data_IF_577065116400
#
_entry.id   IF_577065116400
#
_cell.length_a   1.000
_cell.length_b   1.000
_cell.length_c   1.000
_cell.angle_alpha   90.00
_cell.angle_beta   90.00
_cell.angle_gamma   90.00
#
_symmetry.space_group_name_H-M   'P 1'
#
loop_
_entity.id
_entity.type
_entity.pdbx_description
1 polymer ?
#
# COMPACT_ATOMS: atom_id res chain seq x y z
N UNK A 1 17.18 -14.15 22.95
CA UNK A 1 16.42 -13.78 21.93
C UNK A 1 15.38 -12.36 22.18
N UNK A 2 15.17 -11.68 21.11
CA UNK A 2 14.24 -10.65 21.25
C UNK A 2 12.81 -11.31 21.32
N UNK A 3 11.64 -10.71 22.40
CA UNK A 3 10.51 -10.92 22.44
C UNK A 3 9.57 -10.59 21.59
N UNK A 4 9.14 -11.42 20.79
CA UNK A 4 8.45 -11.03 19.19
C UNK A 4 6.83 -11.07 20.23
N UNK A 5 6.45 -9.99 19.95
CA UNK A 5 5.06 -9.57 20.34
C UNK A 5 3.36 -9.45 19.20
N UNK A 6 2.45 -9.31 19.25
CA UNK A 6 1.71 -8.86 18.28
C UNK A 6 0.60 -8.22 19.47
N UNK A 7 -0.37 -7.73 18.50
CA UNK A 7 -1.76 -6.75 19.12
C UNK A 7 -2.17 -5.81 17.84
N UNK A 8 -3.67 -5.04 17.76
CA UNK A 8 -3.92 -4.49 16.48
C UNK A 8 -3.01 -3.05 17.09
N UNK A 9 -3.73 -2.38 16.36
CA UNK A 9 -2.85 -0.88 16.74
C UNK A 9 -3.05 -0.07 17.34
N UNK A 10 -4.92 -0.09 17.34
CA UNK A 10 -5.28 0.51 18.58
C UNK A 10 -5.22 0.52 20.02
N UNK A 11 -4.47 -0.86 20.24
CA UNK A 11 -4.34 -1.68 21.27
C UNK A 11 -2.74 -1.16 21.35
N UNK A 12 -1.77 -0.74 20.63
CA UNK A 12 -0.23 -0.74 20.94
C UNK A 12 -0.39 0.30 21.80
N UNK A 13 -1.03 1.45 21.76
CA UNK A 13 -0.74 2.63 22.76
C UNK A 13 -0.74 2.44 24.87
N UNK A 14 -1.77 1.52 24.75
CA UNK A 14 -2.06 0.76 25.98
C UNK A 14 -1.11 -0.26 26.63
N UNK A 15 -0.48 -1.00 25.70
CA UNK A 15 0.46 -1.79 25.94
C UNK A 15 1.39 -1.02 26.37
N UNK A 16 1.77 0.19 25.76
CA UNK A 16 3.10 0.50 25.72
C UNK A 16 3.06 1.87 27.16
N UNK A 17 1.94 1.35 28.21
CA UNK A 17 1.67 2.23 29.24
C UNK A 17 3.02 2.06 30.42
N UNK A 18 3.85 3.06 30.50
CA UNK A 18 4.45 3.23 31.32
C UNK A 18 6.34 2.69 30.91
N UNK A 19 6.21 2.43 29.17
CA UNK A 19 7.16 1.79 28.69
C UNK A 19 8.23 3.20 27.98
N UNK A 20 9.08 2.58 27.42
CA UNK A 20 9.52 3.20 25.99
C UNK A 20 9.58 2.95 25.10
N UNK A 21 9.22 3.60 23.95
CA UNK A 21 9.31 2.70 22.62
C UNK A 21 10.48 3.38 21.47
N UNK A 22 10.91 2.51 21.08
CA UNK A 22 12.23 3.03 19.99
C UNK A 22 11.70 2.48 18.97
N UNK A 23 11.43 2.83 17.75
CA UNK A 23 11.55 2.77 16.07
C UNK A 23 12.21 2.54 15.65
N UNK A 24 12.86 1.09 15.22
CA UNK A 24 13.92 1.01 14.13
C UNK A 24 13.58 0.97 12.59
N UNK A 25 14.07 1.98 12.03
CA UNK A 25 14.01 2.12 11.00
C UNK A 25 13.60 3.77 10.86
N UNK A 26 14.16 4.83 10.10
CA UNK A 26 14.00 6.14 10.17
C UNK A 26 13.75 6.21 8.91
N UNK A 27 13.53 5.40 7.76
CA UNK A 27 13.51 5.41 6.52
C UNK A 27 11.73 6.23 6.18
N UNK A 28 11.62 5.75 4.47
CA UNK A 28 10.52 5.78 4.14
C UNK A 28 9.26 5.05 4.48
N UNK A 29 9.60 3.59 5.12
CA UNK A 29 8.17 2.96 5.60
C UNK A 29 7.74 3.92 6.74
N UNK A 30 9.11 4.44 7.81
CA UNK A 30 8.48 5.26 8.93
C UNK A 30 7.62 6.89 8.59
N UNK A 31 8.22 7.10 7.67
CA UNK A 31 7.56 8.52 7.10
C UNK A 31 5.89 8.07 6.98
N UNK A 32 5.77 6.71 6.15
CA UNK A 32 4.28 6.31 5.58
C UNK A 32 3.38 5.86 6.79
N UNK A 33 4.25 5.68 7.82
CA UNK A 33 3.17 5.35 8.99
C UNK A 33 3.22 6.50 9.95
N UNK A 34 3.63 7.28 9.74
CA UNK A 34 3.45 8.57 10.85
C UNK A 34 2.32 9.41 10.64
N UNK A 35 1.18 8.60 9.60
CA UNK A 35 -0.15 8.82 9.93
C UNK A 35 -0.97 8.07 11.32
N UNK A 36 -0.71 6.68 10.93
CA UNK A 36 -0.97 5.63 12.21
C UNK A 36 -0.62 6.28 13.20
N UNK A 37 0.82 6.17 13.68
CA UNK A 37 1.65 6.61 14.70
C UNK A 37 1.04 7.44 15.47
N UNK A 38 0.49 8.96 14.59
CA UNK A 38 0.11 10.24 15.18
C UNK A 38 -1.47 9.48 15.47
N UNK A 39 -2.26 8.74 14.59
CA UNK A 39 -3.57 8.51 15.23
C UNK A 39 -4.10 7.60 16.39
N UNK A 40 -3.08 6.92 16.77
CA UNK A 40 -2.86 5.78 18.44
C UNK A 40 -2.32 6.96 19.11
N UNK A 41 -1.42 7.93 18.94
CA UNK A 41 -0.74 8.96 19.63
C UNK A 41 0.55 8.41 20.40
N UNK A 42 1.36 7.80 19.46
CA UNK A 42 2.34 6.95 19.85
C UNK A 42 3.53 8.05 19.43
N UNK A 43 3.40 8.86 18.99
CA UNK A 43 4.75 9.99 18.66
C UNK A 43 4.89 10.58 20.17
N UNK A 44 4.23 10.88 21.00
CA UNK A 44 5.35 10.91 22.52
C UNK A 44 5.81 10.35 22.74
N UNK A 45 5.15 8.58 23.10
CA UNK A 45 5.97 7.86 23.48
C UNK A 45 7.75 7.04 22.95
N UNK A 46 7.77 8.21 21.43
CA UNK A 46 8.56 7.45 20.73
C UNK A 46 9.94 8.24 21.64
N UNK A 47 11.20 7.66 22.27
CA UNK A 47 12.11 7.92 22.80
C UNK A 47 13.25 8.22 21.62
N UNK A 48 13.37 7.51 20.30
CA UNK A 48 14.07 7.97 19.62
C UNK A 48 13.92 6.70 18.25
N UNK A 49 14.41 6.97 17.00
CA UNK A 49 14.58 5.89 15.66
C UNK A 49 15.85 5.67 15.96
N UNK A 50 15.96 4.53 15.66
CA UNK A 50 17.65 3.82 15.39
C UNK A 50 17.06 3.67 13.68
N UNK A 51 18.59 4.13 13.31
CA UNK A 51 18.93 3.88 11.96
C UNK A 51 20.21 3.36 11.89
N UNK A 52 20.68 2.48 10.74
CA UNK A 52 21.77 1.75 10.78
C UNK A 52 22.98 2.56 9.63
N UNK A 53 21.85 3.40 8.62
CA UNK A 53 22.82 4.48 7.99
C UNK A 53 23.16 5.64 8.43
N UNK A 54 24.86 5.69 8.95
CA UNK A 54 25.23 6.54 9.42
C UNK A 54 25.18 8.14 9.41
N UNK A 55 24.27 8.65 7.94
CA UNK A 55 24.11 9.61 6.99
C UNK A 55 22.65 9.78 7.79
N UNK A 56 22.00 9.28 8.49
CA UNK A 56 20.89 9.48 9.20
C UNK A 56 21.03 9.68 10.97
N UNK A 57 21.99 9.43 11.22
CA UNK A 57 22.05 9.06 12.48
C UNK A 57 22.83 11.21 13.19
N UNK A 58 21.88 10.97 14.50
CA UNK A 58 22.16 12.34 14.47
C UNK A 58 21.60 13.38 13.74
N UNK A 59 20.65 13.17 12.82
CA UNK A 59 19.20 13.89 12.79
C UNK A 59 17.44 13.52 13.10
N UNK A 60 16.89 13.72 12.45
CA UNK A 60 15.75 14.17 13.42
C UNK A 60 14.23 13.85 12.51
N UNK A 61 13.64 13.01 12.94
CA UNK A 61 12.61 12.86 12.24
C UNK A 61 10.71 13.33 13.24
N UNK A 62 10.38 14.01 12.17
CA UNK A 62 9.20 15.03 12.92
C UNK A 62 8.27 14.18 12.45
N UNK A 63 7.26 13.93 13.68
CA UNK A 63 5.69 13.33 13.64
C UNK A 63 5.10 14.36 15.19
N UNK A 64 4.14 14.72 14.50
CA UNK A 64 2.71 15.59 15.05
C UNK A 64 3.90 16.81 15.77
N UNK A 65 4.14 17.60 14.86
CA UNK A 65 5.21 18.52 15.69
C UNK A 65 6.25 18.30 16.41
N UNK A 66 6.61 16.85 16.93
CA UNK A 66 7.74 16.56 17.80
C UNK A 66 8.95 15.66 16.89
N UNK A 67 10.07 16.46 17.43
CA UNK A 67 11.56 16.29 16.91
C UNK A 67 11.79 15.17 17.41
N UNK A 68 12.16 13.65 17.15
CA UNK A 68 12.41 12.41 17.71
C UNK A 68 13.85 12.74 17.12
N UNK A 69 15.05 12.05 17.90
CA UNK A 69 16.13 12.03 17.35
C UNK A 69 16.25 10.64 16.68
N UNK A 70 17.57 10.13 15.58
CA UNK A 70 17.81 9.27 15.03
C UNK A 70 19.26 8.89 15.76
N UNK A 71 18.92 7.77 16.32
CA UNK A 71 20.38 7.46 17.08
C UNK A 71 20.93 6.15 16.37
N UNK A 72 21.91 5.64 16.37
CA UNK A 72 22.79 4.37 16.06
C UNK A 72 22.10 2.99 16.85
N UNK A 73 21.86 2.17 16.43
CA UNK A 73 22.08 0.73 17.03
C UNK A 73 22.87 0.72 18.26
N UNK A 74 24.33 1.01 18.38
CA UNK A 74 25.14 0.79 19.74
C UNK A 74 24.58 1.82 20.55
N UNK A 75 24.08 3.14 20.46
CA UNK A 75 24.20 3.40 21.13
C UNK A 75 22.38 3.67 21.61
N UNK A 76 21.48 3.13 21.25
CA UNK A 76 20.33 2.48 21.68
C UNK A 76 20.44 1.61 22.31
N UNK A 77 21.33 0.47 22.14
CA UNK A 77 21.94 -0.71 22.90
C UNK A 77 22.46 -0.40 24.48
N UNK A 78 22.95 0.75 24.46
CA UNK A 78 23.62 1.32 25.50
C UNK A 78 22.29 2.42 26.33
N UNK A 79 21.19 2.86 25.88
CA UNK A 79 20.63 3.47 26.56
C UNK A 79 19.08 2.89 27.42
N UNK A 80 19.09 1.66 26.48
CA UNK A 80 18.33 0.63 27.23
C UNK A 80 17.74 0.29 28.77
N UNK A 81 16.66 0.14 29.15
CA UNK A 81 16.18 -0.03 30.37
C UNK A 81 15.17 -1.21 30.33
N UNK A 82 15.03 -1.38 31.26
CA UNK A 82 13.36 -2.84 31.98
C UNK A 82 12.40 -2.46 31.01
N UNK A 83 11.82 -1.07 30.92
CA UNK A 83 11.06 -0.72 30.32
C UNK A 83 11.12 -0.28 28.59
N UNK A 84 11.88 -0.69 28.03
CA UNK A 84 12.16 -0.64 26.49
C UNK A 84 11.42 -1.47 25.32
N UNK A 85 10.74 -0.72 24.85
CA UNK A 85 10.09 -1.17 23.85
C UNK A 85 10.48 -1.32 22.10
N UNK A 86 10.72 -2.21 21.60
CA UNK A 86 11.04 -1.48 20.03
C UNK A 86 9.71 -2.20 19.46
N UNK A 87 9.41 -1.32 17.86
CA UNK A 87 8.76 -1.28 16.77
C UNK A 87 10.19 -1.05 15.57
N UNK A 88 9.51 -2.11 14.98
CA UNK A 88 10.25 -2.20 13.70
C UNK A 88 9.74 -1.52 12.65
N UNK A 89 9.96 -0.40 12.01
CA UNK A 89 9.33 0.47 11.43
C UNK A 89 9.82 0.30 9.83
N UNK A 90 10.17 -0.80 9.41
CA UNK A 90 11.26 -1.02 8.21
C UNK A 90 10.82 -2.03 7.38
N UNK A 91 10.76 -2.43 5.83
CA UNK A 91 10.55 -3.63 5.06
C UNK A 91 11.80 -4.48 5.14
N UNK A 92 12.85 -4.20 5.88
CA UNK A 92 14.26 -4.71 6.17
C UNK A 92 13.74 -5.38 7.69
N UNK A 93 12.98 -5.88 8.18
CA UNK A 93 12.26 -6.04 9.52
C UNK A 93 13.15 -7.46 10.00
N UNK A 94 13.48 -8.65 8.48
CA UNK A 94 13.98 -9.69 8.91
C UNK A 94 15.32 -9.87 9.37
N UNK A 95 15.94 -8.96 8.82
CA UNK A 95 17.57 -8.57 8.84
C UNK A 95 17.79 -7.43 10.41
N UNK A 96 16.99 -7.07 10.45
CA UNK A 96 17.01 -5.98 11.69
C UNK A 96 16.64 -6.97 12.96
N UNK A 97 15.78 -7.57 12.74
CA UNK A 97 15.60 -8.84 14.08
C UNK A 97 16.89 -9.80 13.84
N UNK A 98 17.46 -10.53 12.90
CA UNK A 98 18.77 -11.14 13.19
C UNK A 98 19.60 -10.28 14.51
N UNK A 99 19.89 -8.91 13.49
CA UNK A 99 20.53 -7.87 14.28
C UNK A 99 20.50 -7.77 15.66
N UNK A 100 19.56 -7.69 16.25
CA UNK A 100 18.84 -7.82 17.31
C UNK A 100 18.70 -9.40 18.28
N UNK A 101 18.85 -10.17 17.40
CA UNK A 101 18.96 -11.23 18.26
C UNK A 101 20.53 -12.00 18.73
N UNK A 102 21.46 -11.18 17.74
CA UNK A 102 22.88 -11.39 17.87
C UNK A 102 23.83 -10.56 19.04
N UNK A 103 22.44 -9.55 19.59
CA UNK A 103 23.22 -8.44 20.84
C UNK A 103 22.13 -9.04 22.38
N UNK A 104 23.24 -9.83 22.83
CA UNK A 104 22.62 -10.74 24.17
C UNK A 104 21.96 -9.69 24.93
N UNK A 105 22.34 -8.22 24.99
CA UNK A 105 21.63 -7.48 26.21
C UNK A 105 20.14 -7.04 25.66
N UNK A 106 19.92 -7.76 24.35
CA UNK A 106 18.14 -7.44 23.78
C UNK A 106 17.54 -8.60 24.63
N UNK A 107 18.01 -9.46 24.85
CA UNK A 107 17.20 -10.54 24.99
C UNK A 107 16.37 -10.17 25.94
N UNK A 108 15.12 -11.15 25.58
CA UNK A 108 13.74 -11.10 25.96
C UNK A 108 13.19 -9.61 26.04
N UNK A 109 14.10 -8.34 25.60
CA UNK A 109 13.42 -7.22 24.93
C UNK A 109 11.95 -7.01 24.41
N UNK A 110 11.08 -6.83 24.36
CA UNK A 110 9.38 -6.94 23.70
C UNK A 110 9.61 -6.11 22.53
N UNK A 111 9.51 -6.57 21.58
CA UNK A 111 9.14 -5.92 19.74
C UNK A 111 8.22 -5.92 19.24
N UNK A 112 7.96 -5.26 18.54
CA UNK A 112 6.89 -5.22 17.25
C UNK A 112 6.99 -5.01 16.28
N UNK A 113 6.69 -6.26 14.89
CA UNK A 113 7.09 -5.41 13.88
C UNK A 113 5.59 -4.76 13.14
N UNK A 114 5.85 -3.68 12.39
CA UNK A 114 5.30 -2.77 12.15
C UNK A 114 3.91 -3.49 10.93
N UNK A 115 4.40 -4.05 9.98
CA UNK A 115 3.73 -4.93 9.05
C UNK A 115 2.90 -6.40 9.43
N UNK A 116 3.02 -6.76 11.22
CA UNK A 116 2.37 -7.48 12.17
C UNK A 116 1.21 -7.71 12.19
N UNK A 117 1.35 -5.86 12.94
CA UNK A 117 0.18 -5.48 13.50
C UNK A 117 -1.33 -5.86 12.74
N UNK A 118 -2.06 -5.61 13.50
CA UNK A 118 -3.33 -6.41 13.35
C UNK A 118 -4.25 -4.76 12.80
N UNK A 119 -4.83 -4.84 11.51
CA UNK A 119 -5.99 -3.94 11.31
C UNK A 119 -7.40 -4.38 11.46
N UNK A 120 -8.11 -3.31 11.97
CA UNK A 120 -9.23 -3.50 12.03
C UNK A 120 -9.86 -3.87 11.16
N UNK A 121 -10.83 -5.34 10.99
CA UNK A 121 -11.36 -5.99 9.66
C UNK A 121 -12.95 -4.46 9.64
N UNK A 122 -12.58 -3.74 8.73
CA UNK A 122 -14.32 -2.63 8.14
C UNK A 122 -15.22 -3.39 7.73
N UNK A 123 -16.50 -3.23 7.89
CA UNK A 123 -17.23 -4.00 7.07
C UNK A 123 -17.85 -2.92 5.85
N UNK A 124 -17.86 -3.90 4.65
CA UNK A 124 -18.34 -3.44 3.29
C UNK A 124 -20.06 -2.72 3.67
N UNK A 125 -20.66 -1.74 3.08
CA UNK A 125 -21.82 -1.84 2.72
C UNK A 125 -22.54 -1.53 1.56
N UNK A 126 -23.03 -2.35 0.96
CA UNK A 126 -23.66 -2.33 -0.87
C UNK A 126 -25.17 -2.10 -0.75
N UNK A 127 -25.83 -0.99 -0.97
CA UNK A 127 -26.91 -0.83 -0.81
C UNK A 127 -27.57 -1.23 -2.21
N UNK A 128 -28.22 -2.40 -1.84
CA UNK A 128 -28.83 -3.40 -3.17
C UNK A 128 -30.40 -2.95 -2.94
N UNK A 129 -30.46 -1.59 -3.70
CA UNK A 129 -31.27 -0.99 -4.40
C UNK A 129 -31.33 -1.34 -5.95
N UNK A 130 -32.66 -2.20 -5.85
CA UNK A 130 -32.55 -3.06 -6.83
C UNK A 130 -32.92 -2.31 -8.61
N UNK A 131 -32.62 -0.88 -8.37
CA UNK A 131 -33.38 -0.13 -9.02
C UNK A 131 -32.10 0.68 -9.86
N UNK A 132 -30.76 0.59 -8.73
CA UNK A 132 -30.22 1.80 -9.47
C UNK A 132 -29.25 1.62 -10.97
N UNK A 133 -29.16 1.82 -11.78
CA UNK A 133 -28.77 1.67 -13.01
C UNK A 133 -26.79 1.54 -12.92
N UNK A 134 -26.50 1.36 -13.93
CA UNK A 134 -25.24 1.12 -13.92
C UNK A 134 -24.75 1.96 -14.38
N UNK A 135 -23.59 2.54 -14.07
CA UNK A 135 -23.33 4.39 -14.50
C UNK A 135 -21.80 4.09 -15.71
N UNK A 136 -21.29 2.74 -14.44
CA UNK A 136 -19.91 2.55 -15.17
C UNK A 136 -20.00 1.60 -16.36
N UNK A 137 -19.63 1.27 -17.55
CA UNK A 137 -19.49 0.36 -18.68
C UNK A 137 -18.74 -0.85 -18.29
N UNK A 138 -19.22 -2.08 -18.50
CA UNK A 138 -18.73 -3.40 -18.45
C UNK A 138 -17.57 -3.52 -19.29
N UNK A 139 -16.44 -2.83 -19.37
CA UNK A 139 -15.14 -3.09 -19.78
C UNK A 139 -14.04 -3.44 -18.57
N UNK A 140 -13.35 -4.05 -18.74
CA UNK A 140 -12.29 -4.11 -17.94
C UNK A 140 -10.90 -3.62 -18.79
N UNK A 141 -9.88 -2.57 -17.94
CA UNK A 141 -9.25 -2.11 -18.78
C UNK A 141 -7.72 -2.60 -18.08
N UNK A 142 -6.76 -3.05 -18.22
CA UNK A 142 -5.29 -3.28 -18.15
C UNK A 142 -4.18 -2.86 -19.01
N UNK A 143 -2.87 -2.13 -18.59
CA UNK A 143 -1.99 -1.92 -19.18
C UNK A 143 -0.61 -2.96 -18.82
N UNK A 144 0.08 -3.18 -19.67
CA UNK A 144 1.14 -4.33 -20.12
C UNK A 144 1.74 -3.72 -20.44
N UNK A 145 3.01 -3.00 -20.20
CA UNK A 145 4.05 -1.86 -21.44
C UNK A 145 5.40 -2.89 -21.15
N UNK A 146 6.55 -2.64 -21.99
CA UNK A 146 7.94 -2.98 -21.80
C UNK A 146 7.80 -4.38 -22.87
N UNK A 147 6.78 -4.54 -23.40
CA UNK A 147 6.92 -5.54 -24.56
C UNK A 147 7.71 -7.05 -24.45
N UNK A 148 7.26 -7.07 -23.49
CA UNK A 148 7.39 -8.45 -22.87
C UNK A 148 6.34 -9.51 -22.49
N UNK A 149 6.54 -10.51 -22.74
CA UNK A 149 5.50 -11.45 -22.35
C UNK A 149 4.78 -11.47 -21.09
N UNK A 150 3.40 -11.97 -20.84
CA UNK A 150 2.67 -11.93 -19.53
C UNK A 150 2.97 -13.11 -19.21
N UNK A 151 3.91 -12.89 -17.59
CA UNK A 151 3.73 -14.26 -17.21
C UNK A 151 2.85 -15.12 -17.07
N UNK A 152 3.09 -16.47 -17.20
CA UNK A 152 2.06 -17.37 -16.77
C UNK A 152 0.74 -17.16 -15.68
N UNK A 153 1.71 -16.68 -14.45
CA UNK A 153 0.78 -16.85 -13.39
C UNK A 153 -0.32 -15.63 -13.58
N UNK A 154 -0.03 -14.37 -14.81
CA UNK A 154 -0.75 -13.62 -14.27
C UNK A 154 -1.86 -13.74 -15.34
N UNK A 155 -1.54 -14.70 -16.08
CA UNK A 155 -2.80 -14.86 -17.08
C UNK A 155 -3.64 -15.89 -16.28
N UNK A 156 -3.43 -16.42 -15.37
CA UNK A 156 -3.88 -17.41 -14.95
C UNK A 156 -5.09 -16.12 -14.10
N UNK A 157 -4.94 -14.70 -12.95
CA UNK A 157 -5.78 -14.05 -13.20
C UNK A 157 -6.43 -13.29 -14.25
N UNK A 158 -6.03 -12.80 -15.52
CA UNK A 158 -6.94 -12.78 -16.35
C UNK A 158 -7.93 -13.53 -16.79
N UNK A 159 -7.62 -15.23 -16.56
CA UNK A 159 -8.74 -15.96 -16.39
C UNK A 159 -9.92 -16.30 -15.70
N UNK A 160 -10.14 -15.35 -14.45
CA UNK A 160 -10.32 -15.42 -13.42
C UNK A 160 -11.33 -14.09 -13.85
N UNK A 161 -11.13 -13.05 -14.79
CA UNK A 161 -12.01 -12.05 -15.26
C UNK A 161 -12.88 -12.21 -16.28
N UNK A 162 -12.35 -13.05 -17.17
CA UNK A 162 -13.40 -13.88 -17.77
C UNK A 162 -14.61 -14.59 -17.58
N UNK A 163 -13.80 -15.47 -16.41
CA UNK A 163 -14.64 -16.30 -15.83
C UNK A 163 -15.61 -15.63 -14.64
N UNK A 164 -15.52 -14.55 -14.24
CA UNK A 164 -16.39 -13.72 -13.34
C UNK A 164 -17.64 -12.81 -14.12
N UNK A 165 -16.78 -11.79 -15.03
CA UNK A 165 -17.80 -11.08 -15.91
C UNK A 165 -17.31 -11.42 -17.12
N UNK A 166 -18.09 -13.02 -17.63
CA UNK A 166 -17.88 -13.08 -19.26
C UNK A 166 -18.56 -12.31 -19.78
N UNK A 167 -19.33 -11.16 -20.02
CA UNK A 167 -20.14 -10.01 -20.51
C UNK A 167 -19.53 -8.99 -20.46
N UNK A 168 -17.93 -8.80 -19.67
CA UNK A 168 -17.05 -7.75 -20.10
C UNK A 168 -16.11 -7.37 -20.92
N UNK A 169 -15.73 -6.51 -21.71
CA UNK A 169 -14.85 -6.64 -22.83
C UNK A 169 -13.63 -6.38 -22.32
N UNK A 170 -12.91 -6.86 -22.13
CA UNK A 170 -11.62 -7.08 -21.97
C UNK A 170 -10.66 -5.88 -22.55
N UNK A 171 -9.67 -5.21 -22.39
CA UNK A 171 -8.65 -4.08 -22.89
C UNK A 171 -7.30 -4.33 -22.92
N UNK A 172 -6.67 -5.01 -23.33
CA UNK A 172 -4.87 -4.35 -22.99
C UNK A 172 -5.03 -3.38 -23.99
N UNK A 173 -3.72 -2.61 -22.63
CA UNK A 173 -3.27 -1.02 -23.21
C UNK A 173 -2.04 -1.48 -23.08
N UNK A 174 -0.90 -1.50 -23.97
CA UNK A 174 0.09 -1.18 -24.42
C UNK A 174 1.14 0.07 -25.26
N UNK A 175 2.22 0.03 -26.02
CA UNK A 175 2.96 0.77 -27.05
C UNK A 175 2.20 1.19 -28.22
N UNK A 176 1.33 -0.16 -28.28
CA UNK A 176 0.60 -0.08 -29.75
C UNK A 176 -0.63 0.87 -29.56
N UNK A 177 -1.39 0.68 -28.61
CA UNK A 177 -2.26 1.91 -28.52
C UNK A 177 -2.47 3.14 -27.45
N UNK A 178 -1.83 3.02 -26.40
CA UNK A 178 -1.75 4.37 -26.04
C UNK A 178 -0.28 5.22 -26.08
N UNK A 179 -0.56 6.35 -26.00
CA UNK A 179 -0.11 7.44 -26.41
C UNK A 179 0.99 7.63 -24.91
N UNK A 180 1.91 6.88 -24.44
CA UNK A 180 2.73 7.24 -23.16
C UNK A 180 3.81 8.67 -23.20
N UNK A 181 4.13 9.52 -24.24
CA UNK A 181 4.39 10.65 -24.71
C UNK A 181 3.32 11.75 -24.33
N UNK A 182 2.30 11.34 -24.08
CA UNK A 182 1.59 12.31 -23.86
C UNK A 182 1.81 13.51 -22.41
N UNK A 183 2.67 12.97 -21.80
CA UNK A 183 2.73 13.52 -20.01
C UNK A 183 4.41 13.64 -20.27
N UNK A 184 4.93 14.66 -19.67
CA UNK A 184 6.52 14.27 -19.62
C UNK A 184 6.81 13.23 -18.50
N UNK A 185 5.92 13.08 -17.32
CA UNK A 185 5.89 12.05 -16.16
C UNK A 185 6.04 10.40 -16.94
N UNK A 186 5.20 9.72 -18.22
CA UNK A 186 5.00 8.96 -18.57
C UNK A 186 6.03 8.28 -19.88
N UNK A 187 6.27 9.62 -20.20
CA UNK A 187 7.56 9.60 -21.57
C UNK A 187 8.94 9.30 -20.71
N UNK A 188 9.08 9.43 -19.26
CA UNK A 188 10.39 10.12 -18.90
C UNK A 188 10.22 8.59 -18.19
N UNK A 189 9.17 7.77 -17.22
CA UNK A 189 9.15 6.95 -16.85
C UNK A 189 9.55 5.86 -18.30
N UNK A 190 8.97 6.03 -18.99
CA UNK A 190 8.84 4.62 -20.37
C UNK A 190 10.46 4.30 -20.75
N UNK A 191 11.12 5.56 -21.00
CA UNK A 191 12.17 5.66 -21.31
C UNK A 191 13.42 5.26 -20.19
N UNK A 192 13.37 5.45 -18.67
CA UNK A 192 13.59 4.58 -17.19
C UNK A 192 13.70 3.09 -17.44
N UNK A 193 12.92 2.60 -18.38
CA UNK A 193 12.39 1.26 -17.75
C UNK A 193 11.20 1.25 -16.69
N UNK A 194 10.53 1.84 -16.53
CA UNK A 194 9.87 1.76 -15.53
C UNK A 194 8.59 1.67 -15.37
N UNK A 195 7.94 0.83 -16.22
CA UNK A 195 6.92 0.77 -16.73
C UNK A 195 5.46 0.50 -15.75
N UNK A 196 5.73 -0.04 -14.67
CA UNK A 196 4.76 0.50 -13.58
C UNK A 196 4.45 2.17 -13.33
N UNK A 197 5.20 2.94 -12.98
CA UNK A 197 5.02 3.87 -12.94
C UNK A 197 4.39 4.51 -14.57
N UNK A 198 4.77 4.14 -15.77
CA UNK A 198 3.64 4.49 -16.91
C UNK A 198 2.40 4.19 -16.96
N UNK A 199 1.98 3.28 -16.04
CA UNK A 199 0.72 2.53 -15.95
C UNK A 199 -0.12 3.35 -14.75
N UNK A 200 0.72 3.95 -13.78
CA UNK A 200 -0.05 4.75 -12.99
C UNK A 200 -0.50 6.35 -13.17
N UNK A 201 -0.28 6.31 -14.61
CA UNK A 201 -0.99 7.77 -15.25
C UNK A 201 -2.22 7.04 -15.92
N UNK A 202 -1.51 6.01 -16.61
CA UNK A 202 -2.10 5.74 -17.78
C UNK A 202 -3.63 5.53 -17.65
N UNK A 203 -3.66 4.47 -16.09
CA UNK A 203 -4.81 4.25 -15.75
C UNK A 203 -5.91 4.38 -15.47
N UNK A 204 -5.62 5.99 -15.14
CA UNK A 204 -6.53 7.22 -14.73
C UNK A 204 -7.05 8.50 -16.03
N UNK A 205 -6.01 7.82 -17.23
CA UNK A 205 -6.59 8.66 -18.08
C UNK A 205 -7.47 8.05 -19.11
N UNK A 206 -7.13 6.36 -19.13
CA UNK A 206 -7.92 5.36 -19.77
C UNK A 206 -9.25 5.18 -19.46
N UNK A 207 -9.24 5.26 -18.13
CA UNK A 207 -10.79 5.30 -17.50
C UNK A 207 -11.72 6.95 -17.35
N UNK A 208 -10.65 7.92 -17.52
CA UNK A 208 -11.45 9.35 -17.71
C UNK A 208 -11.86 8.91 -19.13
N UNK A 209 -11.34 8.62 -19.82
CA UNK A 209 -11.49 8.30 -21.37
C UNK A 209 -12.56 7.67 -22.04
N UNK A 210 -12.75 6.47 -21.48
CA UNK A 210 -13.60 5.40 -21.81
C UNK A 210 -14.57 4.73 -20.92
N UNK A 211 -14.07 5.03 -19.40
CA UNK A 211 -14.98 4.30 -18.34
C UNK A 211 -14.88 3.05 -18.82
N UNK A 212 -15.31 2.26 -17.23
CA UNK A 212 -14.73 1.34 -16.95
C UNK A 212 -14.34 1.18 -15.60
N UNK A 213 -13.93 -0.64 -15.78
CA UNK A 213 -13.22 -0.76 -14.58
C UNK A 213 -11.88 -0.94 -14.65
N UNK A 214 -10.48 -0.17 -13.80
CA UNK A 214 -9.12 -0.95 -14.11
C UNK A 214 -8.36 -2.20 -13.35
N UNK A 215 -7.83 -2.88 -13.87
CA UNK A 215 -6.97 -3.80 -13.03
C UNK A 215 -5.52 -4.23 -13.38
N UNK A 216 -4.92 -4.27 -12.30
CA UNK A 216 -3.40 -4.46 -12.55
C UNK A 216 -3.61 -5.58 -12.44
N UNK A 217 -2.37 -6.59 -13.94
CA UNK A 217 -1.88 -7.64 -13.99
C UNK A 217 -2.20 -8.89 -13.12
N UNK A 218 -1.72 -8.23 -11.73
CA UNK A 218 -1.95 -9.56 -10.56
C UNK A 218 -2.81 -9.38 -9.50
N UNK A 219 -4.14 -8.59 -10.25
CA UNK A 219 -5.74 -8.72 -9.59
C UNK A 219 -6.16 -9.46 -9.80
N UNK A 220 -6.48 -10.61 -9.15
CA UNK A 220 -7.64 -11.82 -9.19
C UNK A 220 -9.26 -11.30 -8.93
N UNK A 221 -9.81 -11.61 -10.15
CA UNK A 221 -11.53 -11.49 -9.52
C UNK A 221 -11.88 -12.52 -8.99
N UNK A 222 -12.80 -12.47 -7.90
CA UNK A 222 -13.02 -13.67 -6.96
C UNK A 222 -14.67 -13.39 -6.99
N UNK A 223 -15.24 -13.03 -7.84
CA UNK A 223 -16.74 -12.17 -7.75
C UNK A 223 -17.48 -11.89 -9.00
N UNK A 224 -18.30 -11.67 -9.24
CA UNK A 224 -18.89 -10.48 -10.81
C UNK A 224 -18.85 -8.68 -10.16
N UNK A 225 -18.51 -8.03 -11.05
CA UNK A 225 -17.94 -6.99 -10.45
C UNK A 225 -19.25 -5.83 -10.53
N UNK A 226 -20.54 -6.52 -11.48
CA UNK A 226 -21.83 -5.60 -11.79
C UNK A 226 -22.27 -4.92 -10.43
N UNK A 227 -21.96 -5.31 -8.91
CA UNK A 227 -22.82 -4.48 -7.98
C UNK A 227 -21.53 -3.22 -7.77
N UNK A 228 -20.54 -3.16 -8.49
CA UNK A 228 -19.95 -2.19 -8.72
C UNK A 228 -20.20 -0.90 -9.85
N UNK A 229 -20.79 -1.51 -10.17
CA UNK A 229 -20.93 -0.69 -11.80
C UNK A 229 -21.79 0.25 -11.39
N UNK A 230 -22.82 0.66 -10.28
CA UNK A 230 -23.68 1.50 -9.88
C UNK A 230 -23.01 2.98 -8.85
N UNK A 231 -22.07 2.98 -9.01
CA UNK A 231 -20.98 3.93 -8.78
C UNK A 231 -20.89 5.05 -9.72
N UNK A 232 -20.67 6.39 -9.20
CA UNK A 232 -19.89 7.11 -10.27
C UNK A 232 -18.40 6.59 -10.33
N UNK A 233 -18.02 6.67 -8.85
CA UNK A 233 -16.61 6.29 -9.42
C UNK A 233 -16.41 5.56 -8.17
N UNK A 234 -15.25 4.64 -8.16
CA UNK A 234 -15.43 3.59 -7.00
C UNK A 234 -13.86 3.44 -6.71
N UNK A 235 -13.10 3.48 -5.74
CA UNK A 235 -12.05 2.78 -5.68
C UNK A 235 -11.94 2.48 -3.95
N UNK A 236 -10.72 1.61 -3.79
CA UNK A 236 -10.28 1.12 -2.43
C UNK A 236 -9.16 1.11 -1.67
N UNK A 237 -9.38 1.32 -0.46
CA UNK A 237 -8.02 1.01 0.84
C UNK A 237 -7.30 -0.14 0.53
N UNK A 238 -5.98 0.18 0.61
CA UNK A 238 -5.04 -1.07 0.66
C UNK A 238 -4.65 -1.16 2.55
N UNK A 239 -3.77 -2.07 3.08
CA UNK A 239 -3.13 -1.81 4.33
C UNK A 239 -2.03 -0.72 4.61
N UNK A 240 -2.60 0.09 5.17
CA UNK A 240 -2.34 1.70 5.70
C UNK A 240 -3.12 2.23 5.66
N UNK A 241 -4.35 1.99 5.26
CA UNK A 241 -4.73 3.17 4.80
C UNK A 241 -5.29 3.75 3.64
N UNK A 242 -4.18 3.76 2.93
CA UNK A 242 -3.57 4.60 1.59
C UNK A 242 -4.91 4.02 0.32
N UNK A 243 -4.68 5.13 -0.24
CA UNK A 243 -5.66 5.00 -2.16
C UNK A 243 -4.76 4.14 -2.94
N UNK A 244 -5.31 2.81 -3.34
CA UNK A 244 -4.70 2.34 -4.63
C UNK A 244 -5.38 1.84 -5.70
N UNK A 245 -5.42 2.40 -6.84
CA UNK A 245 -6.38 2.43 -7.94
C UNK A 245 -5.79 1.10 -8.82
N UNK A 246 -4.25 0.27 -8.34
CA UNK A 246 -4.38 -0.75 -8.74
C UNK A 246 -4.46 -1.46 -8.62
N UNK A 247 -5.86 -2.46 -7.29
CA UNK A 247 -6.14 -3.05 -6.73
C UNK A 247 -7.38 -3.18 -7.89
N UNK A 248 -7.80 -2.47 -8.52
CA UNK A 248 -9.11 -2.14 -8.79
C UNK A 248 -10.20 -1.00 -8.64
N UNK A 249 -10.38 -0.31 -9.53
CA UNK A 249 -11.33 1.20 -9.15
C UNK A 249 -11.84 1.12 -10.66
N UNK A 250 -13.01 1.96 -10.85
CA UNK A 250 -13.90 2.22 -12.08
C UNK A 250 -14.49 3.24 -12.00
N UNK A 251 -14.55 3.94 -12.99
CA UNK A 251 -15.38 5.14 -12.96
C UNK A 251 -16.43 5.23 -14.14
N UNK A 252 -17.40 6.08 -14.29
CA UNK A 252 -17.99 6.41 -15.68
C UNK A 252 -17.16 7.27 -16.26
N UNK A 253 -17.62 7.27 -17.68
CA UNK A 253 -16.74 7.96 -18.46
C UNK A 253 -16.63 9.57 -18.51
N UNK A 254 -15.66 9.94 -18.28
CA UNK A 254 -15.70 11.86 -18.14
C UNK A 254 -15.87 12.11 -16.78
N UNK A 255 -15.54 11.50 -15.57
CA UNK A 255 -15.83 11.82 -14.32
C UNK A 255 -14.58 13.02 -13.87
N UNK A 256 -15.47 13.65 -13.33
CA UNK A 256 -14.79 15.48 -13.35
C UNK A 256 -13.50 15.02 -12.51
N UNK A 257 -13.62 14.37 -11.23
CA UNK A 257 -12.81 14.10 -10.16
C UNK A 257 -11.45 13.16 -10.72
N UNK A 258 -11.82 12.16 -11.53
CA UNK A 258 -10.85 11.78 -11.94
C UNK A 258 -9.97 12.37 -12.94
N UNK A 259 -10.61 13.28 -13.82
CA UNK A 259 -9.73 14.77 -14.07
C UNK A 259 -8.81 15.21 -13.48
N UNK A 260 -9.30 15.54 -12.74
CA UNK A 260 -8.49 16.62 -11.97
C UNK A 260 -7.23 15.32 -11.10
N UNK A 261 -7.53 14.25 -11.17
CA UNK A 261 -6.74 13.35 -10.44
C UNK A 261 -6.10 13.50 -11.09
N UNK A 262 -5.78 12.82 -12.50
CA UNK A 262 -4.98 12.65 -13.85
C UNK A 262 -4.25 14.17 -13.90
N UNK A 263 -4.72 15.50 -13.70
CA UNK A 263 -4.36 16.41 -14.18
C UNK A 263 -2.84 16.96 -13.42
N UNK A 264 -2.99 16.43 -11.91
CA UNK A 264 -2.08 16.32 -10.85
C UNK A 264 -0.55 15.46 -11.78
N UNK A 265 -0.87 15.03 -12.35
CA UNK A 265 0.79 14.43 -13.37
C UNK A 265 1.22 15.14 -14.30
N UNK A 266 0.64 16.18 -14.83
CA UNK A 266 0.74 17.07 -15.28
C UNK A 266 2.48 18.36 -15.08
N UNK A 267 2.38 18.53 -13.69
CA UNK A 267 3.41 18.96 -13.19
C UNK A 267 4.18 18.04 -11.78
N UNK A 268 4.09 17.00 -12.66
CA UNK A 268 5.14 15.46 -11.67
C UNK A 268 6.15 15.65 -13.06
N UNK A 269 7.41 15.52 -12.64
CA UNK A 269 8.34 14.47 -13.27
C UNK A 269 8.87 13.43 -12.99
N UNK A 270 9.30 12.79 -13.70
CA UNK A 270 9.61 11.05 -13.43
C UNK A 270 11.10 11.06 -12.58
N UNK A 271 12.00 12.25 -13.66
CA UNK A 271 13.05 12.36 -13.39
C UNK A 271 13.64 13.88 -12.60
N UNK A 272 13.94 13.62 -11.48
CA UNK A 272 14.28 15.04 -10.82
C UNK A 272 15.46 16.15 -11.57
N UNK A 273 15.36 17.22 -11.05
CA UNK A 273 16.88 18.01 -11.75
C UNK A 273 18.08 17.87 -11.74
N UNK A 274 18.49 17.15 -10.57
CA UNK A 274 19.33 16.41 -10.00
C UNK A 274 19.80 14.31 -10.45
N UNK A 275 18.67 14.62 -11.36
CA UNK A 275 18.64 13.36 -12.60
C UNK A 275 18.37 11.69 -11.65
N UNK A 276 18.19 11.88 -10.75
CA UNK A 276 17.40 10.89 -9.97
C UNK A 276 15.81 10.61 -10.04
N UNK A 277 15.85 9.62 -10.00
CA UNK A 277 14.08 9.10 -10.32
C UNK A 277 13.45 9.54 -8.75
N UNK A 278 12.18 10.01 -9.70
CA UNK A 278 11.03 9.99 -8.51
C UNK A 278 10.24 8.54 -8.29
N UNK A 279 10.57 8.34 -7.47
CA UNK A 279 9.78 6.58 -7.09
C UNK A 279 8.61 7.08 -6.08
N UNK A 280 8.27 8.29 -6.07
CA UNK A 280 7.04 8.43 -5.26
C UNK A 280 5.75 7.22 -5.54
N UNK A 281 5.12 6.29 -5.22
CA UNK A 281 4.05 5.44 -5.64
C UNK A 281 3.07 6.42 -5.67
N UNK A 282 2.27 5.79 -6.77
CA UNK A 282 0.84 6.51 -6.86
C UNK A 282 -0.18 6.38 -5.89
N UNK A 283 -0.12 5.41 -5.48
CA UNK A 283 -0.96 5.45 -3.76
C UNK A 283 -0.58 6.90 -2.98
N UNK A 284 0.11 6.99 -2.59
CA UNK A 284 0.43 8.73 -1.97
C UNK A 284 -0.01 9.66 -2.93
N UNK A 285 -0.39 9.65 -4.21
CA UNK A 285 -0.17 11.11 -5.29
C UNK A 285 -1.88 10.82 -4.76
N UNK A 286 -2.79 9.80 -4.91
CA UNK A 286 -3.91 9.66 -5.05
C UNK A 286 -4.67 10.08 -3.36
N UNK A 287 -3.83 9.44 -2.09
CA UNK A 287 -4.37 9.66 -1.01
C UNK A 287 -4.13 11.50 -0.45
N UNK A 288 -3.28 12.15 -1.19
CA UNK A 288 -2.82 13.67 -1.08
C UNK A 288 -4.28 13.86 -1.52
N UNK A 289 -4.44 13.45 -2.92
CA UNK A 289 -5.76 14.30 -3.64
C UNK A 289 -6.92 14.23 -2.61
N UNK A 290 -7.45 12.59 -2.48
CA UNK A 290 -8.47 12.43 -1.74
C UNK A 290 -9.11 12.85 -0.23
N UNK A 291 -7.62 12.88 0.56
CA UNK A 291 -7.33 13.77 1.58
C UNK A 291 -7.95 15.31 1.46
N UNK A 292 -6.84 16.19 0.39
CA UNK A 292 -7.68 17.53 -0.02
C UNK A 292 -9.18 17.83 0.02
N UNK A 293 -10.11 16.40 -0.50
CA UNK A 293 -11.46 16.45 -0.66
C UNK A 293 -12.11 15.77 0.57
N UNK A 294 -11.65 15.66 1.80
CA UNK A 294 -12.20 15.20 2.80
C UNK A 294 -12.07 13.46 3.27
N UNK A 295 -11.19 13.16 2.26
CA UNK A 295 -10.76 11.59 2.38
C UNK A 295 -10.51 11.58 4.43
N UNK A 296 -11.09 10.54 4.98
CA UNK A 296 -10.54 10.43 6.30
C UNK A 296 -9.90 8.63 5.86
N UNK A 297 -8.45 8.62 6.27
CA UNK A 297 -7.45 7.80 6.38
C UNK A 297 -8.06 6.18 7.75
N UNK A 298 -9.28 6.10 7.65
CA UNK A 298 -9.86 5.27 8.65
C UNK A 298 -10.01 3.64 8.14
N UNK A 299 -9.80 2.97 6.89
CA UNK A 299 -10.64 1.87 6.83
C UNK A 299 -11.83 1.82 6.13
N UNK A 300 -12.65 2.77 6.52
CA UNK A 300 -14.01 2.43 6.71
C UNK A 300 -14.64 2.84 5.15
N UNK A 301 -15.49 2.84 5.06
CA UNK A 301 -16.54 2.57 3.71
C UNK A 301 -16.67 4.15 3.98
N UNK A 302 -16.58 4.89 2.78
CA UNK A 302 -16.79 6.43 2.64
C UNK A 302 -17.43 7.09 1.26
N UNK A 303 -17.96 7.94 1.09
CA UNK A 303 -18.09 8.70 -0.21
C UNK A 303 -18.00 10.34 -0.28
N UNK A 304 -17.29 10.26 -1.01
CA UNK A 304 -16.49 11.25 -0.98
C UNK A 304 -16.68 12.38 -2.42
N UNK A 305 -17.66 13.53 -2.80
CA UNK A 305 -17.49 13.90 -4.19
C UNK A 305 -18.16 12.76 -5.34
N UNK A 306 -18.68 12.18 -4.73
CA UNK A 306 -19.24 10.86 -5.85
C UNK A 306 -18.65 9.66 -6.08
N UNK A 307 -17.38 9.77 -5.35
CA UNK A 307 -16.23 8.63 -5.13
C UNK A 307 -16.53 7.69 -4.24
N UNK A 308 -16.95 6.34 -4.24
CA UNK A 308 -17.35 5.43 -3.36
C UNK A 308 -15.58 4.87 -2.69
N UNK A 309 -15.88 5.15 -1.63
CA UNK A 309 -13.69 4.19 -1.29
C UNK A 309 -14.66 3.23 0.02
N UNK A 310 -13.67 2.43 -1.05
CA UNK A 310 -14.13 0.96 -0.11
C UNK A 310 -13.02 0.52 1.03
N UNK A 311 -13.76 0.02 2.02
CA UNK A 311 -12.57 -0.64 2.89
C UNK A 311 -11.69 -2.14 2.00
N UNK A 312 -10.52 -2.09 2.50
CA UNK A 312 -9.36 -3.15 1.84
C UNK A 312 -10.17 -4.48 1.83
N UNK A 313 -10.99 -4.89 2.67
CA UNK A 313 -11.74 -6.24 2.27
C UNK A 313 -12.45 -6.89 1.20
N UNK A 314 -13.00 -5.72 0.25
CA UNK A 314 -12.99 -5.31 -0.82
C UNK A 314 -12.26 -5.63 -2.00
N UNK A 315 -11.56 -5.07 -1.83
CA UNK A 315 -10.55 -5.05 -3.02
C UNK A 315 -9.16 -5.70 -2.70
N UNK A 316 -8.81 -5.84 -1.64
CA UNK A 316 -7.27 -5.74 -1.58
C UNK A 316 -7.40 -6.94 -0.20
N UNK A 317 -7.94 -7.93 0.40
CA UNK A 317 -8.25 -8.74 1.38
C UNK A 317 -6.51 -9.50 1.77
N UNK A 318 -5.47 -9.28 0.53
CA UNK A 318 -4.15 -9.59 0.99
C UNK A 318 -3.61 -8.31 1.66
N UNK A 319 -2.34 -8.29 1.98
CA UNK A 319 -1.54 -6.87 1.93
C UNK A 319 -0.12 -7.69 1.41
N UNK A 320 0.77 -6.70 0.72
CA UNK A 320 1.91 -6.58 0.50
C UNK A 320 2.57 -8.02 0.74
N UNK A 321 2.73 -8.12 2.15
CA UNK A 321 3.57 -9.26 3.14
C UNK A 321 3.13 -10.45 2.99
N UNK A 322 1.75 -10.59 2.50
CA UNK A 322 0.93 -11.44 2.73
C UNK A 322 0.92 -12.14 4.28
N UNK A 323 0.62 -11.25 5.35
CA UNK A 323 0.68 -11.70 6.71
C UNK A 323 -1.08 -11.80 7.13
N UNK A 324 -1.90 -10.89 6.14
CA UNK A 324 -3.00 -10.63 6.58
C UNK A 324 -3.84 -11.23 5.74
N UNK A 325 -5.24 -12.00 5.98
CA UNK A 325 -5.78 -12.49 4.94
C UNK A 325 -7.30 -12.52 5.72
N UNK A 326 -8.01 -10.97 4.67
CA UNK A 326 -9.22 -10.49 5.03
C UNK A 326 -10.52 -10.66 4.18
N UNK A 327 -10.42 -11.45 3.73
CA UNK A 327 -11.51 -11.95 2.58
C UNK A 327 -12.71 -12.21 3.64
N UNK A 328 -14.11 -11.58 2.69
CA UNK A 328 -15.35 -11.76 3.23
C UNK A 328 -16.25 -11.83 1.88
N UNK A 329 -17.50 -12.11 2.42
CA UNK A 329 -18.50 -12.07 1.61
C UNK A 329 -18.79 -11.27 0.78
N UNK A 330 -17.77 -10.24 0.67
CA UNK A 330 -17.73 -8.41 0.40
C UNK A 330 -16.56 -8.58 -0.54
N UNK A 331 -15.98 -9.58 -1.03
CA UNK A 331 -14.19 -9.43 -1.60
C UNK A 331 -15.09 -9.47 -3.20
N UNK A 332 -14.25 -8.36 -3.96
CA UNK A 332 -14.55 -8.86 -5.26
C UNK A 332 -13.31 -8.85 -6.13
N UNK A 333 -12.18 -8.29 -5.66
CA UNK A 333 -10.71 -8.70 -6.06
C UNK A 333 -9.88 -9.09 -5.19
N UNK A 334 -8.94 -9.48 -5.50
CA UNK A 334 -7.62 -9.80 -4.87
C UNK A 334 -6.02 -9.32 -5.26
N UNK A 335 -5.91 -8.35 -5.05
CA UNK A 335 -4.50 -7.83 -5.36
C UNK A 335 -3.21 -8.98 -4.77
N UNK A 336 -2.32 -9.39 -5.88
CA UNK A 336 -1.38 -10.52 -5.12
C UNK A 336 0.51 -10.05 -5.21
N UNK A 337 -0.05 -8.51 -5.50
CA UNK A 337 1.16 -7.55 -5.19
C UNK A 337 2.48 -7.84 -5.58
N UNK A 338 2.78 -8.84 -6.77
CA UNK A 338 3.22 -9.05 -7.36
C UNK A 338 4.85 -8.21 -7.25
N UNK A 339 4.90 -6.98 -6.78
CA UNK A 339 6.02 -6.02 -7.10
C UNK A 339 7.09 -6.29 -8.01
N UNK A 340 7.04 -6.08 -9.49
CA UNK A 340 7.68 -5.98 -10.64
C UNK A 340 8.59 -4.91 -10.86
N UNK A 341 8.19 -3.94 -9.85
CA UNK A 341 9.36 -2.66 -9.83
C UNK A 341 9.94 -2.51 -9.00
N UNK A 342 10.32 -3.53 -7.85
CA UNK A 342 11.32 -3.68 -6.75
C UNK A 342 12.25 -4.74 -7.49
N UNK A 343 13.61 -4.36 -7.58
CA UNK A 343 14.41 -4.72 -7.93
C UNK A 343 14.41 -6.09 -7.80
N UNK A 344 15.14 -7.59 -8.36
CA UNK A 344 15.32 -8.75 -8.44
C UNK A 344 15.83 -9.09 -6.72
N UNK A 345 16.67 -7.97 -6.12
CA UNK A 345 16.65 -8.66 -5.02
C UNK A 345 16.14 -9.31 -3.83
N UNK A 346 14.91 -8.61 -4.03
CA UNK A 346 13.58 -8.88 -3.02
C UNK A 346 13.20 -10.15 -3.69
N UNK A 347 13.70 -11.39 -3.64
CA UNK A 347 12.69 -12.65 -3.69
C UNK A 347 11.42 -12.70 -3.36
N UNK A 348 9.86 -12.33 -3.31
CA UNK A 348 8.73 -12.31 -2.32
C UNK A 348 8.49 -13.58 -1.96
N UNK A 349 9.19 -14.68 -2.99
CA UNK A 349 9.09 -16.07 -2.23
C UNK A 349 9.79 -16.80 -0.76
N UNK A 350 10.97 -15.62 -0.86
CA UNK A 350 11.97 -16.22 0.42
C UNK A 350 11.71 -14.70 1.42
N UNK A 351 10.42 -13.69 1.02
CA UNK A 351 9.97 -13.14 2.10
C UNK A 351 8.76 -13.99 2.61
N UNK A 352 8.06 -14.26 1.97
CA UNK A 352 6.68 -14.94 2.60
C UNK A 352 7.14 -16.27 3.71
N UNK A 353 8.39 -17.17 3.36
CA UNK A 353 8.76 -18.13 3.95
C UNK A 353 9.24 -17.15 5.42
N UNK A 354 9.93 -16.07 5.40
CA UNK A 354 11.06 -15.97 6.48
C UNK A 354 9.25 -15.20 7.58
N UNK A 355 8.73 -14.73 6.73
CA UNK A 355 7.12 -14.21 7.48
C UNK A 355 6.55 -15.69 7.94
N UNK A 356 6.52 -16.36 7.72
CA UNK A 356 5.96 -17.90 8.25
C UNK A 356 6.48 -18.21 9.36
N UNK A 357 7.91 -18.06 9.39
CA UNK A 357 8.82 -17.98 10.58
C UNK A 357 8.92 -17.09 11.72
N UNK A 358 8.90 -15.64 11.23
CA UNK A 358 8.35 -15.00 12.46
C UNK A 358 7.00 -15.02 13.10
N UNK A 359 5.85 -15.80 12.34
CA UNK A 359 3.99 -15.76 12.64
C UNK A 359 4.34 -17.21 13.77
N UNK A 360 5.34 -18.19 13.16
CA UNK A 360 5.82 -19.61 13.97
C UNK A 360 6.28 -18.70 15.36
N UNK A 361 7.36 -17.77 15.70
CA UNK A 361 7.82 -17.51 16.72
C UNK A 361 7.32 -17.10 17.53
N UNK A 362 6.30 -15.59 16.95
CA UNK A 362 5.06 -15.24 17.93
C UNK A 362 4.17 -15.88 18.49
N UNK A 363 4.02 -17.11 18.30
CA UNK A 363 3.01 -17.97 18.35
C UNK A 363 3.65 -18.79 20.05
N UNK A 364 4.72 -19.20 19.51
CA UNK A 364 5.50 -20.31 20.70
C UNK A 364 6.10 -19.25 22.18
N UNK A 365 5.00 -19.03 22.53
CA UNK A 365 5.02 -18.17 23.99
C UNK A 365 4.98 -19.33 25.43
#
# INVERSE_FOLDING_TARGET
MIRLLNCKWNELNEKLTNKKLYCFGSGSQAEWLSYEICQVHLAEKISAFIDNNFNKQGTFVELDGIKIPVISFNNFVKQRNNGTVILITSMYYSDMLEQMDREPLLDGVECYIEVFLEEPIEKAYFNVAHNEVEKIPKKIHYCWFGKQDIPQQYLEYLKSWERFCPDYEIIRWDENNYDYDKVSYTSQAYRAGKWAFVSDYARLDIIYTYGGIYLDVDVEVVRNLDPLLKNQMFCGFEKGNLINTGLGFGAEKGFGLLRDMREMYKNVLFINSDGTLNLTPCTKFQTDFLESRGLKRNGKQQLIDGIRVYPRTVLAPYDFFQVSNQFSDMTFTAHHYAATWFGRKNNKRSLVQKNHEIIQRMREK
#
